data_IF_165061254098
#
_entry.id   IF_165061254098
#
_cell.length_a   1.000
_cell.length_b   1.000
_cell.length_c   1.000
_cell.angle_alpha   90.00
_cell.angle_beta   90.00
_cell.angle_gamma   90.00
#
_symmetry.space_group_name_H-M   'P 1'
#
loop_
_entity.id
_entity.type
_entity.pdbx_description
1 polymer ?
#
# COMPACT_ATOMS: atom_id res chain seq x y z
N UNK A 1 8.52 -27.21 27.88
CA UNK A 1 7.27 -27.37 27.75
C UNK A 1 7.21 -26.26 26.55
N UNK A 2 7.11 -26.65 25.37
CA UNK A 2 7.34 -26.20 24.64
C UNK A 2 5.80 -25.47 24.36
N UNK A 3 5.43 -24.41 24.56
CA UNK A 3 3.91 -23.85 24.53
C UNK A 3 3.81 -23.57 22.65
N UNK A 4 3.53 -24.58 21.90
CA UNK A 4 3.37 -24.62 20.57
C UNK A 4 2.20 -23.31 20.24
N UNK A 5 2.27 -22.38 19.53
CA UNK A 5 1.82 -20.98 19.60
C UNK A 5 0.12 -21.30 19.02
N UNK A 6 -0.91 -21.38 19.44
CA UNK A 6 -2.40 -21.55 18.62
C UNK A 6 -2.28 -21.19 16.98
N UNK A 7 -2.68 -21.56 15.74
CA UNK A 7 -2.64 -20.74 14.97
C UNK A 7 -3.25 -19.32 15.23
N UNK A 8 -4.28 -19.37 15.91
CA UNK A 8 -4.72 -18.16 16.17
C UNK A 8 -4.14 -16.72 16.51
N UNK A 9 -3.17 -16.83 17.21
CA UNK A 9 -1.69 -15.85 17.93
C UNK A 9 -0.63 -16.05 16.28
N UNK A 10 -0.72 -16.93 15.43
CA UNK A 10 0.07 -16.62 14.13
C UNK A 10 0.01 -16.26 13.63
N UNK A 11 -1.58 -15.97 13.25
CA UNK A 11 -2.10 -15.52 12.20
C UNK A 11 -2.58 -13.88 12.40
N UNK A 12 -2.49 -13.58 13.74
CA UNK A 12 -2.67 -11.45 14.04
C UNK A 12 -0.99 -11.55 14.21
N UNK A 13 -0.11 -12.23 14.46
CA UNK A 13 1.22 -11.52 14.61
C UNK A 13 1.52 -11.15 13.32
N UNK A 14 1.41 -11.93 12.67
CA UNK A 14 1.80 -12.14 10.80
C UNK A 14 0.93 -11.17 10.22
N UNK A 15 -0.63 -10.80 10.46
CA UNK A 15 -1.22 -9.60 9.76
C UNK A 15 -0.36 -8.05 10.09
N UNK A 16 -0.27 -8.32 12.00
CA UNK A 16 0.41 -7.08 12.26
C UNK A 16 1.74 -6.56 11.61
N UNK A 17 2.99 -7.72 11.22
CA UNK A 17 4.17 -7.43 10.41
C UNK A 17 3.83 -7.53 8.78
N UNK A 18 2.70 -7.72 8.14
CA UNK A 18 2.40 -7.93 6.97
C UNK A 18 1.80 -5.70 6.79
N UNK A 19 1.36 -5.62 7.83
CA UNK A 19 0.37 -4.20 7.87
C UNK A 19 1.64 -3.15 8.31
N UNK A 20 2.80 -3.42 8.91
CA UNK A 20 3.58 -2.74 9.03
C UNK A 20 4.62 -2.65 7.45
N UNK A 21 4.98 -4.10 7.09
CA UNK A 21 5.26 -3.98 6.11
C UNK A 21 4.81 -3.27 4.36
N UNK A 22 3.27 -3.00 4.47
CA UNK A 22 2.67 -2.35 3.97
C UNK A 22 2.84 -0.90 3.39
N UNK A 23 2.76 -0.85 5.42
CA UNK A 23 3.47 0.76 5.67
C UNK A 23 4.70 1.40 5.34
N UNK A 24 5.46 0.79 5.21
CA UNK A 24 6.82 0.59 5.11
C UNK A 24 7.23 0.67 3.53
N UNK A 25 6.02 0.34 2.58
CA UNK A 25 6.50 0.15 1.30
C UNK A 25 5.75 1.38 0.68
N UNK A 26 4.86 1.77 1.33
CA UNK A 26 4.26 3.16 0.63
C UNK A 26 4.83 3.74 1.41
N UNK A 27 5.23 3.77 2.34
CA UNK A 27 6.39 5.06 2.56
C UNK A 27 7.75 5.38 1.45
N UNK A 28 8.37 4.35 1.44
CA UNK A 28 9.21 4.30 0.55
C UNK A 28 8.68 5.14 -0.74
N UNK A 29 7.70 4.47 -1.26
CA UNK A 29 7.17 4.54 -2.78
C UNK A 29 6.81 6.04 -2.86
N UNK A 30 6.12 6.59 -1.58
CA UNK A 30 5.65 8.37 -1.49
C UNK A 30 7.00 9.14 -1.27
N UNK A 31 8.06 8.42 -0.62
CA UNK A 31 8.86 9.29 -0.83
C UNK A 31 9.54 9.21 -2.25
N UNK A 32 9.94 8.36 -3.01
CA UNK A 32 10.29 8.27 -4.30
C UNK A 32 9.66 9.07 -5.13
N UNK A 33 8.59 8.93 -5.19
CA UNK A 33 7.71 10.36 -5.77
C UNK A 33 7.78 11.88 -5.59
N UNK A 34 8.08 11.68 -4.41
CA UNK A 34 8.30 13.02 -3.53
C UNK A 34 9.73 13.72 -3.85
N UNK A 35 10.75 12.90 -4.09
CA UNK A 35 12.07 13.00 -4.56
C UNK A 35 12.20 13.63 -6.01
N UNK A 36 11.47 12.30 -6.69
CA UNK A 36 11.19 12.33 -8.35
C UNK A 36 10.05 13.61 -8.96
N UNK A 37 9.97 14.72 -8.31
CA UNK A 37 9.28 15.84 -8.39
C UNK A 37 10.35 16.49 -9.49
N UNK A 38 9.98 16.41 -10.49
CA UNK A 38 11.46 17.35 -11.89
C UNK A 38 11.51 18.32 -11.29
N UNK A 39 12.68 18.24 -11.03
CA UNK A 39 13.66 19.86 -10.89
C UNK A 39 14.41 19.58 -11.77
N UNK A 40 14.04 19.80 -12.98
CA UNK A 40 14.47 20.71 -14.14
C UNK A 40 15.29 21.83 -13.66
N UNK A 41 16.62 21.43 -13.42
CA UNK A 41 17.52 22.66 -12.64
C UNK A 41 17.98 23.09 -14.07
N UNK A 42 17.86 22.81 -15.23
CA UNK A 42 18.64 23.54 -16.45
C UNK A 42 17.24 24.84 -17.67
N UNK A 43 16.11 23.99 -17.53
CA UNK A 43 15.29 24.77 -18.24
C UNK A 43 14.05 24.89 -17.16
N UNK A 44 13.95 26.34 -17.63
CA UNK A 44 12.28 26.93 -16.89
C UNK A 44 11.24 26.39 -16.95
N UNK A 45 10.99 25.52 -17.17
CA UNK A 45 9.99 24.58 -17.83
C UNK A 45 9.70 23.24 -16.30
N UNK A 46 9.57 22.99 -15.63
CA UNK A 46 8.51 22.09 -14.22
C UNK A 46 7.89 21.18 -15.18
N UNK A 47 8.29 20.10 -15.81
CA UNK A 47 7.44 19.13 -16.37
C UNK A 47 7.07 17.98 -14.93
N UNK A 48 6.43 18.21 -13.99
CA UNK A 48 5.93 17.29 -13.16
C UNK A 48 5.36 16.65 -13.34
N UNK A 49 6.16 15.17 -12.70
CA UNK A 49 5.44 14.08 -12.59
C UNK A 49 3.47 14.15 -12.50
N UNK A 50 3.28 15.14 -11.87
CA UNK A 50 1.89 15.74 -11.58
C UNK A 50 1.56 16.14 -12.78
N UNK A 51 1.78 16.32 -14.12
CA UNK A 51 1.42 16.79 -15.36
C UNK A 51 0.75 15.86 -16.31
N UNK A 52 1.40 14.09 -15.96
CA UNK A 52 0.98 13.36 -16.78
C UNK A 52 -0.29 13.20 -15.82
N UNK A 53 -0.88 12.48 -16.85
CA UNK A 53 -2.27 12.13 -15.71
C UNK A 53 -2.45 11.06 -15.08
N UNK A 54 -1.23 9.58 -15.98
CA UNK A 54 -1.13 8.41 -15.65
C UNK A 54 -0.30 8.44 -14.26
N UNK A 55 0.41 9.26 -13.93
CA UNK A 55 1.54 9.55 -12.93
C UNK A 55 1.04 10.45 -11.82
N UNK A 56 -0.16 11.17 -11.95
CA UNK A 56 -1.16 11.37 -11.23
C UNK A 56 -2.24 10.59 -10.18
N UNK A 57 -2.96 9.94 -11.08
CA UNK A 57 -3.21 8.62 -10.98
C UNK A 57 -2.60 7.20 -9.91
N UNK A 58 -1.20 7.38 -10.23
CA UNK A 58 -0.54 6.26 -9.32
C UNK A 58 0.01 7.43 -8.12
N UNK A 59 -0.02 8.66 -8.01
CA UNK A 59 0.20 9.34 -7.04
C UNK A 59 -1.15 9.38 -6.02
N UNK A 60 -2.18 9.38 -6.39
CA UNK A 60 -3.32 9.30 -5.72
C UNK A 60 -3.80 7.80 -5.26
N UNK A 61 -3.34 6.43 -5.81
CA UNK A 61 -3.52 5.36 -5.27
C UNK A 61 -2.53 5.08 -3.87
N UNK A 62 -1.09 5.89 -4.17
CA UNK A 62 -0.02 5.14 -3.27
C UNK A 62 -0.68 6.36 -1.99
N UNK A 63 -1.34 7.92 -2.01
CA UNK A 63 -1.58 8.62 -1.36
C UNK A 63 -3.04 7.81 -0.61
N UNK A 64 -4.40 7.66 -1.72
CA UNK A 64 -5.08 6.93 -0.40
C UNK A 64 -5.09 5.08 0.33
N UNK A 65 -3.90 4.56 -0.68
CA UNK A 65 -3.18 3.77 0.46
C UNK A 65 -2.63 3.90 1.96
N UNK A 66 -1.77 5.16 1.92
CA UNK A 66 -0.87 5.50 2.35
C UNK A 66 -1.71 6.11 3.87
N UNK A 67 -3.06 6.93 3.81
CA UNK A 67 -4.22 7.35 4.43
C UNK A 67 -5.20 6.28 5.47
N UNK A 68 -4.93 4.85 4.15
CA UNK A 68 -5.94 3.89 5.09
C UNK A 68 -5.16 3.15 5.86
N UNK A 69 -3.50 3.24 5.90
CA UNK A 69 -3.02 2.12 6.42
C UNK A 69 -2.47 3.10 7.65
N UNK A 70 -2.57 4.25 7.91
CA UNK A 70 -2.51 4.99 8.70
C UNK A 70 -4.00 4.98 9.65
N UNK A 71 -5.18 5.57 9.16
CA UNK A 71 -6.28 5.25 9.76
C UNK A 71 -6.19 3.70 10.11
N UNK A 72 -5.83 2.51 9.68
CA UNK A 72 -5.99 1.51 10.39
C UNK A 72 -5.45 1.19 11.37
N UNK A 73 -4.39 2.07 11.61
CA UNK A 73 -2.99 2.05 12.78
C UNK A 73 -3.59 2.74 13.70
N UNK A 74 -4.30 3.88 13.23
CA UNK A 74 -4.82 4.61 14.41
C UNK A 74 -6.02 4.18 15.23
N UNK A 75 -6.75 3.16 14.40
CA UNK A 75 -8.18 2.75 15.31
C UNK A 75 -7.68 1.53 15.81
N UNK A 76 -6.17 0.77 15.49
CA UNK A 76 -5.59 -0.25 16.23
C UNK A 76 -5.42 0.06 17.66
N UNK A 77 -4.62 1.13 17.45
CA UNK A 77 -4.19 2.06 18.89
C UNK A 77 -5.27 2.63 19.90
N UNK A 78 -6.22 3.21 19.09
CA UNK A 78 -7.55 3.51 19.83
C UNK A 78 -8.49 2.11 20.25
N UNK A 79 -8.60 1.40 19.77
CA UNK A 79 -8.78 0.30 20.21
C UNK A 79 -8.17 -0.35 21.41
N UNK A 80 -6.82 -0.06 21.47
CA UNK A 80 -5.90 -0.51 22.68
C UNK A 80 -6.40 0.49 24.03
N UNK A 81 -5.78 1.43 23.69
CA UNK A 81 -6.09 2.58 24.69
C UNK A 81 -7.86 2.70 25.36
N UNK A 82 -8.69 2.72 24.32
CA UNK A 82 -10.39 3.10 24.93
C UNK A 82 -10.31 1.96 25.95
N UNK A 83 -9.77 0.62 25.47
CA UNK A 83 -10.29 -0.31 26.68
C UNK A 83 -11.40 -0.97 25.96
N UNK A 84 -12.54 0.02 24.85
CA UNK A 84 -13.35 -0.70 24.33
C UNK A 84 -12.74 -1.38 23.06
N UNK A 85 -13.18 -2.66 22.87
CA UNK A 85 -12.88 -3.60 22.06
C UNK A 85 -13.56 -3.35 20.92
N UNK A 86 -14.39 -2.31 20.02
CA UNK A 86 -14.83 -1.91 19.22
C UNK A 86 -14.53 -2.79 17.99
N UNK A 87 -13.28 -2.50 17.48
CA UNK A 87 -12.64 -3.18 16.66
C UNK A 87 -11.99 -4.18 16.46
N UNK A 88 -11.63 -4.93 17.79
CA UNK A 88 -11.26 -6.10 18.20
C UNK A 88 -11.73 -7.17 17.91
N UNK A 89 -13.31 -6.97 17.74
CA UNK A 89 -14.08 -7.97 17.55
C UNK A 89 -14.09 -8.34 16.01
N UNK A 90 -14.96 -9.18 16.00
CA UNK A 90 -15.39 -9.68 14.13
C UNK A 90 -15.85 -9.08 13.19
N UNK A 91 -16.34 -7.55 13.81
CA UNK A 91 -16.77 -6.57 13.08
C UNK A 91 -15.48 -5.61 12.25
N UNK A 92 -14.82 -5.24 13.14
CA UNK A 92 -13.29 -4.86 13.04
C UNK A 92 -12.48 -5.95 11.92
N UNK A 93 -12.58 -6.95 12.12
CA UNK A 93 -12.22 -7.91 11.14
C UNK A 93 -12.51 -8.33 9.77
N UNK A 94 -14.04 -8.03 9.86
CA UNK A 94 -14.92 -7.72 8.81
C UNK A 94 -14.26 -6.47 7.84
N UNK A 95 -14.40 -5.23 8.45
CA UNK A 95 -13.75 -3.49 8.10
C UNK A 95 -12.47 -4.39 7.45
N UNK A 96 -11.35 -4.63 8.09
CA UNK A 96 -10.06 -4.81 7.68
C UNK A 96 -9.74 -5.68 6.68
N UNK A 97 -10.58 -6.65 6.62
CA UNK A 97 -10.65 -7.83 5.85
C UNK A 97 -11.22 -6.96 3.99
N UNK A 98 -12.11 -5.96 4.62
CA UNK A 98 -12.80 -5.43 2.99
C UNK A 98 -12.18 -4.60 2.89
N UNK A 99 -11.31 -3.85 3.35
CA UNK A 99 -10.47 -2.08 3.34
C UNK A 99 -9.35 -3.19 3.16
N UNK A 100 -8.62 -3.75 3.09
CA UNK A 100 -7.33 -4.42 2.78
C UNK A 100 -7.36 -5.00 1.21
N UNK A 101 -9.36 -5.56 0.95
CA UNK A 101 -9.06 -5.87 -0.15
C UNK A 101 -9.25 -4.61 -0.96
N UNK A 102 -9.97 -4.04 -1.23
CA UNK A 102 -10.34 -2.54 -1.63
C UNK A 102 -8.69 -2.04 -1.90
N UNK A 103 -8.20 -1.76 -1.07
CA UNK A 103 -7.19 -0.92 -1.18
C UNK A 103 -5.97 -1.93 -1.99
N UNK A 104 -5.90 -3.02 -1.89
CA UNK A 104 -5.56 -3.82 -2.49
C UNK A 104 -5.49 -3.77 -4.08
N UNK A 105 -6.64 -3.88 -4.60
CA UNK A 105 -6.79 -3.58 -5.73
C UNK A 105 -6.81 -1.88 -6.90
N UNK A 106 -6.46 -1.44 -5.38
CA UNK A 106 -6.26 0.21 -5.75
C UNK A 106 -4.81 0.86 -5.88
N UNK A 107 -4.22 -0.41 -5.13
CA UNK A 107 -2.58 -0.10 -5.24
C UNK A 107 -2.12 -0.78 -6.41
N UNK A 108 -3.18 -2.06 -6.80
CA UNK A 108 -2.38 -2.62 -8.09
C UNK A 108 -2.73 -1.91 -9.22
N UNK A 109 -3.99 -1.23 -9.44
CA UNK A 109 -4.47 -0.50 -10.82
C UNK A 109 -3.28 0.52 -10.80
N UNK A 110 -3.04 1.49 -9.47
CA UNK A 110 -1.77 2.32 -9.75
C UNK A 110 -0.74 2.11 -10.14
N UNK A 111 -0.13 0.73 -9.28
CA UNK A 111 1.32 0.28 -9.97
C UNK A 111 1.29 -0.04 -11.34
N UNK A 112 0.33 -1.05 -12.25
CA UNK A 112 -0.23 -0.92 -13.21
C UNK A 112 -0.03 -0.11 -14.28
N UNK A 113 -0.61 0.82 -14.33
CA UNK A 113 -0.86 2.21 -14.78
C UNK A 113 0.63 2.85 -14.54
N UNK A 114 0.96 2.82 -13.82
CA UNK A 114 2.79 3.46 -13.45
C UNK A 114 3.51 2.67 -14.46
N UNK A 115 3.47 1.40 -14.45
CA UNK A 115 4.51 0.47 -14.63
C UNK A 115 3.94 0.52 -16.38
N UNK A 116 2.82 0.71 -16.87
CA UNK A 116 2.33 0.36 -18.20
C UNK A 116 3.47 1.72 -19.12
N UNK A 117 2.70 2.90 -18.74
CA UNK A 117 2.78 4.36 -18.93
C UNK A 117 4.85 4.72 -18.92
N UNK A 118 5.37 4.06 -18.09
CA UNK A 118 6.75 4.33 -17.28
C UNK A 118 7.48 3.59 -18.58
N UNK A 119 6.90 2.10 -18.79
CA UNK A 119 7.99 1.73 -20.17
C UNK A 119 7.42 1.95 -21.25
N UNK A 120 6.42 2.40 -21.66
CA UNK A 120 6.28 3.62 -23.16
C UNK A 120 6.70 4.58 -23.35
N UNK A 121 6.54 5.10 -21.93
CA UNK A 121 7.52 6.87 -22.02
C UNK A 121 9.54 6.18 -21.92
N UNK A 122 10.01 5.07 -21.54
CA UNK A 122 11.27 4.90 -21.75
C UNK A 122 11.28 4.65 -23.07
N UNK A 123 10.43 4.05 -23.91
CA UNK A 123 10.58 4.15 -25.45
C UNK A 123 10.51 5.29 -26.36
N UNK A 124 9.32 6.10 -25.98
CA UNK A 124 9.63 7.18 -26.76
C UNK A 124 10.84 7.86 -26.83
N UNK A 125 11.23 7.96 -25.13
CA UNK A 125 12.37 8.95 -24.75
C UNK A 125 13.79 8.69 -24.16
N UNK A 126 14.98 8.36 -24.47
CA UNK A 126 16.13 7.61 -23.68
C UNK A 126 16.66 8.96 -22.56
N UNK A 127 16.45 10.32 -22.84
CA UNK A 127 17.18 11.04 -22.11
C UNK A 127 16.21 10.76 -20.41
N UNK A 128 15.31 10.29 -20.14
CA UNK A 128 14.55 10.58 -19.12
C UNK A 128 14.96 8.98 -18.97
N UNK A 129 15.98 8.57 -19.00
CA UNK A 129 16.15 7.01 -17.93
C UNK A 129 15.80 7.21 -16.71
N UNK A 130 16.97 7.85 -15.94
CA UNK A 130 16.83 8.39 -14.72
C UNK A 130 15.31 8.45 -13.81
N UNK A 131 14.75 9.07 -14.75
CA UNK A 131 13.22 9.70 -13.98
C UNK A 131 12.18 8.48 -14.07
N UNK A 132 12.79 7.71 -15.59
CA UNK A 132 11.75 6.47 -15.66
C UNK A 132 12.32 5.55 -14.57
N UNK A 133 13.68 5.45 -14.12
CA UNK A 133 14.27 4.23 -13.18
C UNK A 133 13.63 4.52 -12.42
N UNK A 134 13.83 5.95 -11.31
CA UNK A 134 12.77 6.33 -10.16
C UNK A 134 11.23 6.12 -10.37
N UNK A 135 10.65 6.16 -11.08
CA UNK A 135 9.52 5.62 -11.33
C UNK A 135 9.09 4.83 -11.49
N UNK A 136 9.90 4.04 -11.86
CA UNK A 136 9.67 2.36 -11.81
C UNK A 136 10.15 1.30 -10.27
N UNK A 137 10.98 2.29 -9.85
CA UNK A 137 11.24 1.73 -8.43
C UNK A 137 10.07 2.38 -7.59
N UNK A 138 9.27 3.28 -7.54
CA UNK A 138 8.22 3.86 -6.51
C UNK A 138 7.30 2.13 -6.83
N UNK A 139 6.65 2.55 -8.52
CA UNK A 139 5.49 1.44 -9.17
C UNK A 139 6.34 0.09 -7.67
N UNK A 140 7.34 -0.43 -8.15
CA UNK A 140 8.15 -1.79 -7.27
C UNK A 140 7.29 -1.75 -5.81
N UNK A 141 7.97 -0.47 -5.67
CA UNK A 141 7.40 -0.58 -3.69
C UNK A 141 5.80 -0.61 -4.13
N UNK A 142 5.17 0.04 -5.03
CA UNK A 142 3.49 -0.08 -4.77
C UNK A 142 3.19 -1.72 -5.27
N UNK A 143 3.79 -2.25 -5.48
CA UNK A 143 3.55 -3.58 -5.96
C UNK A 143 3.74 -4.64 -4.50
N UNK A 144 4.63 -4.07 -4.30
CA UNK A 144 4.94 -4.95 -2.72
C UNK A 144 3.72 -4.67 -1.65
N UNK A 145 3.56 -3.19 -2.07
CA UNK A 145 2.28 -2.53 -0.78
C UNK A 145 1.51 -3.83 -1.06
N UNK A 146 1.03 -3.71 -2.20
CA UNK A 146 -0.05 -4.48 -3.05
C UNK A 146 0.07 -5.99 -2.20
N UNK A 147 1.01 -6.74 -2.08
CA UNK A 147 1.05 -7.79 -2.08
C UNK A 147 0.60 -8.44 -0.31
N UNK A 148 1.21 -7.27 -0.07
CA UNK A 148 1.50 -7.60 1.61
C UNK A 148 0.39 -7.70 1.99
N UNK A 149 -1.36 -6.34 1.23
CA UNK A 149 -1.92 -5.96 1.72
C UNK A 149 -3.00 -7.04 1.35
N UNK A 150 -2.34 -7.99 0.05
CA UNK A 150 -3.33 -8.89 -0.43
C UNK A 150 -2.98 -10.21 0.36
N UNK A 151 -2.24 -10.51 0.64
CA UNK A 151 -2.02 -11.20 1.74
C UNK A 151 -2.54 -11.02 2.97
N UNK A 152 -2.67 -9.76 3.61
CA UNK A 152 -3.18 -9.07 4.56
C UNK A 152 -4.30 -9.97 4.98
N UNK A 153 -5.22 -9.32 3.94
CA UNK A 153 -6.56 -9.70 3.54
C UNK A 153 -6.94 -11.41 3.54
N UNK A 154 -5.99 -12.49 3.17
CA UNK A 154 -6.58 -13.54 2.80
C UNK A 154 -6.10 -14.14 4.66
N UNK A 155 -5.45 -13.51 5.03
CA UNK A 155 -5.00 -14.12 6.53
C UNK A 155 -6.08 -13.61 7.32
N UNK A 156 -6.77 -12.23 6.99
CA UNK A 156 -8.24 -11.54 7.88
C UNK A 156 -9.29 -12.31 7.14
N UNK A 157 -9.41 -13.15 6.44
CA UNK A 157 -10.38 -13.92 5.68
C UNK A 157 -10.43 -15.60 6.78
N UNK A 158 -9.24 -15.76 7.06
CA UNK A 158 -9.13 -17.18 7.98
C UNK A 158 -9.44 -16.78 9.35
N UNK A 159 -9.13 -15.78 9.81
CA UNK A 159 -9.56 -15.59 11.08
C UNK A 159 -11.36 -14.92 11.38
N UNK A 160 -11.79 -14.82 10.19
CA UNK A 160 -13.42 -14.39 10.23
C UNK A 160 -13.52 -15.78 11.14
N UNK A 161 -15.00 -15.50 11.79
CA UNK A 161 -15.91 -16.66 12.67
C UNK A 161 -16.46 -17.18 11.22
N UNK A 162 -16.76 -18.51 11.18
CA UNK A 162 -17.48 -19.37 9.91
C UNK A 162 -18.88 -19.68 10.64
N UNK A 163 -19.72 -18.26 10.01
CA UNK A 163 -21.14 -18.59 10.50
C UNK A 163 -21.79 -20.11 10.27
N UNK A 164 -21.92 -20.62 11.39
CA UNK A 164 -22.66 -22.25 11.29
C UNK A 164 -23.64 -21.78 11.04
N UNK A 165 -24.10 -22.68 9.68
CA UNK A 165 -25.58 -22.59 9.26
C UNK A 165 -26.34 -24.10 9.88
#
# INVERSE_FOLDING_TARGET
MDSTPSNSTVSRTAILLLRVLTFVFLLIALILIAINKLTDEDTDTKVKFSDIYVYRYMISTIVIGFAYNLLQMALSVFAVVSGNRVLAGEVGLLFDFFGDKIISYFLLSGCAAGFGFTVELRRADSSINSFTGKANASASFLLFGFLSTAIASIFTSFALPKKAN
#
